data_IF_451001458574
#
_entry.id   IF_451001458574
#
_cell.length_a   1.000
_cell.length_b   1.000
_cell.length_c   1.000
_cell.angle_alpha   90.00
_cell.angle_beta   90.00
_cell.angle_gamma   90.00
#
_symmetry.space_group_name_H-M   'P 1'
#
loop_
_entity.id
_entity.type
_entity.pdbx_description
1 polymer ?
#
# COMPACT_ATOMS: atom_id res chain seq x y z
N UNK A 1 -33.07 40.69 10.20
CA UNK A 1 -32.80 39.44 10.67
C UNK A 1 -31.87 38.75 8.97
N UNK A 2 -30.70 38.06 9.72
CA UNK A 2 -29.90 37.79 7.86
C UNK A 2 -29.87 36.66 8.10
N UNK A 3 -30.23 35.88 6.53
CA UNK A 3 -29.29 34.84 6.03
C UNK A 3 -29.73 34.93 4.34
N UNK A 4 -28.08 35.22 3.82
CA UNK A 4 -27.51 35.15 2.48
C UNK A 4 -27.61 33.52 2.57
N UNK A 5 -28.83 33.50 1.35
CA UNK A 5 -28.48 31.89 0.43
C UNK A 5 -27.09 32.14 -0.51
N UNK A 6 -25.72 31.90 0.23
CA UNK A 6 -25.11 31.61 -0.91
C UNK A 6 -25.13 30.44 -1.70
N UNK A 7 -25.23 30.47 -2.87
CA UNK A 7 -25.62 29.04 -3.55
C UNK A 7 -24.00 29.11 -4.45
N UNK A 8 -23.40 28.07 -3.99
CA UNK A 8 -22.02 28.12 -4.31
C UNK A 8 -22.61 26.48 -5.55
N UNK A 9 -21.32 26.42 -6.14
CA UNK A 9 -21.98 25.66 -7.55
C UNK A 9 -21.23 24.53 -6.70
N UNK A 10 -21.85 23.10 -7.69
CA UNK A 10 -21.28 22.04 -7.58
C UNK A 10 -19.96 21.26 -8.68
N UNK A 11 -19.20 21.45 -7.76
CA UNK A 11 -17.85 21.58 -8.83
C UNK A 11 -17.45 20.49 -8.80
N UNK A 12 -17.52 19.92 -10.56
CA UNK A 12 -17.04 18.61 -11.06
C UNK A 12 -15.34 18.33 -10.74
N UNK A 13 -15.35 17.56 -9.54
CA UNK A 13 -13.93 17.09 -9.17
C UNK A 13 -13.51 15.50 -9.90
N UNK A 14 -12.99 15.84 -11.43
CA UNK A 14 -12.94 14.77 -12.30
C UNK A 14 -11.49 13.94 -11.19
N UNK A 15 -12.03 12.27 -10.76
CA UNK A 15 -10.82 11.37 -10.39
C UNK A 15 -9.87 11.23 -11.71
N UNK A 16 -8.55 12.18 -11.51
CA UNK A 16 -6.78 12.45 -11.89
C UNK A 16 -6.47 10.24 -11.37
N UNK A 17 -6.71 10.19 -12.32
CA UNK A 17 -6.27 8.75 -12.15
C UNK A 17 -4.62 8.95 -12.15
N UNK A 18 -3.70 8.60 -10.89
CA UNK A 18 -2.55 9.14 -10.79
C UNK A 18 -1.82 7.74 -11.04
N UNK A 19 -1.23 7.52 -12.46
CA UNK A 19 0.00 6.16 -12.82
C UNK A 19 0.87 6.23 -11.73
N UNK A 20 0.74 5.15 -11.11
CA UNK A 20 2.08 5.32 -9.74
C UNK A 20 3.27 4.29 -11.12
N UNK A 21 4.34 5.48 -11.45
CA UNK A 21 5.64 4.86 -11.91
C UNK A 21 6.29 3.88 -10.85
N UNK A 22 6.42 2.83 -11.06
CA UNK A 22 6.89 1.58 -10.07
C UNK A 22 8.71 2.19 -10.67
N UNK A 23 8.93 2.74 -9.48
CA UNK A 23 10.68 2.81 -9.46
C UNK A 23 11.53 1.82 -9.76
N UNK A 24 12.02 0.97 -10.23
CA UNK A 24 13.13 -0.03 -9.75
C UNK A 24 14.06 0.41 -8.79
N UNK A 25 13.79 0.46 -7.72
CA UNK A 25 15.05 0.18 -6.60
C UNK A 25 16.23 -0.92 -7.11
N UNK A 26 17.22 -0.58 -6.51
CA UNK A 26 18.60 -1.41 -6.43
C UNK A 26 18.06 -3.18 -6.34
N UNK A 27 18.53 -4.10 -7.69
CA UNK A 27 18.34 -5.33 -7.04
C UNK A 27 18.50 -6.05 -5.62
N UNK A 28 17.16 -6.06 -5.15
CA UNK A 28 17.61 -6.72 -3.53
C UNK A 28 18.06 -7.84 -3.39
N UNK A 29 19.26 -8.26 -3.06
CA UNK A 29 19.64 -10.01 -2.70
C UNK A 29 18.27 -10.76 -2.50
N UNK A 30 18.16 -11.61 -3.56
CA UNK A 30 16.96 -12.35 -2.98
C UNK A 30 16.92 -13.45 -1.79
N UNK A 31 18.27 -13.43 -1.21
CA UNK A 31 18.10 -13.86 0.63
C UNK A 31 17.98 -12.86 1.09
N UNK A 32 17.87 -11.33 1.20
CA UNK A 32 17.45 -10.46 2.07
C UNK A 32 16.05 -10.39 1.59
N UNK A 33 15.68 -10.55 0.37
CA UNK A 33 13.81 -10.70 0.17
C UNK A 33 13.20 -11.69 0.62
N UNK A 34 13.80 -12.74 0.71
CA UNK A 34 13.01 -14.07 1.75
C UNK A 34 12.97 -13.97 2.76
N UNK A 35 14.36 -13.38 3.94
CA UNK A 35 14.33 -12.95 5.03
C UNK A 35 13.01 -11.95 5.38
N UNK A 36 13.01 -10.91 4.52
CA UNK A 36 11.46 -9.83 5.39
C UNK A 36 10.76 -10.60 4.83
N UNK A 37 10.31 -11.50 3.78
CA UNK A 37 9.30 -12.00 3.12
C UNK A 37 9.02 -12.69 4.80
N UNK A 38 9.67 -13.58 4.80
CA UNK A 38 9.20 -14.27 6.19
C UNK A 38 9.15 -13.59 7.22
N UNK A 39 9.72 -12.68 7.78
CA UNK A 39 9.47 -11.74 8.66
C UNK A 39 7.62 -11.43 8.70
N UNK A 40 7.58 -10.68 7.64
CA UNK A 40 6.37 -10.17 7.52
C UNK A 40 5.12 -11.11 7.51
N UNK A 41 5.50 -12.37 6.83
CA UNK A 41 4.70 -13.22 6.90
C UNK A 41 4.18 -14.30 8.24
N UNK A 42 5.04 -14.21 8.92
CA UNK A 42 4.98 -14.29 10.39
C UNK A 42 3.95 -13.10 11.09
N UNK A 43 4.40 -12.02 11.13
CA UNK A 43 2.94 -11.02 11.74
C UNK A 43 2.40 -11.05 11.12
N UNK A 44 1.95 -11.31 9.74
CA UNK A 44 0.56 -10.97 8.70
C UNK A 44 0.08 -11.84 9.55
N UNK A 45 0.38 -13.67 9.54
CA UNK A 45 -0.40 -14.70 10.21
C UNK A 45 -0.33 -14.77 11.33
N UNK A 46 0.15 -14.54 12.31
CA UNK A 46 0.21 -14.39 13.70
C UNK A 46 -0.68 -13.23 14.05
N UNK A 47 -0.95 -11.77 13.67
CA UNK A 47 -1.74 -11.45 13.71
C UNK A 47 -2.93 -10.92 14.01
N UNK A 48 -3.20 -10.03 14.59
CA UNK A 48 -5.28 -9.53 14.59
C UNK A 48 -5.29 -9.13 13.64
N UNK A 49 -6.61 -9.56 12.80
CA UNK A 49 -6.55 -9.03 11.13
C UNK A 49 -7.44 -7.68 11.48
N UNK A 50 -7.53 -7.05 12.31
CA UNK A 50 -7.98 -5.73 12.76
C UNK A 50 -7.22 -3.97 13.40
N UNK A 51 -6.16 -5.27 13.89
CA UNK A 51 -5.01 -4.24 13.85
C UNK A 51 -4.56 -3.68 12.56
N UNK A 52 -3.80 -2.65 12.84
CA UNK A 52 -3.12 -1.67 12.14
C UNK A 52 -1.82 -2.05 11.23
N UNK A 53 -1.10 -2.71 12.97
CA UNK A 53 -0.01 -3.80 12.36
C UNK A 53 0.06 -4.64 11.70
N UNK A 54 -0.90 -5.36 12.07
CA UNK A 54 -0.90 -6.73 10.89
C UNK A 54 -1.28 -6.67 9.48
N UNK A 55 -1.92 -5.63 9.61
CA UNK A 55 -2.72 -4.80 8.13
C UNK A 55 -1.61 -4.64 7.33
N UNK A 56 -0.57 -3.73 8.10
CA UNK A 56 0.89 -3.43 7.50
C UNK A 56 1.60 -4.50 6.81
N UNK A 57 1.62 -5.27 7.65
CA UNK A 57 2.35 -6.35 7.63
C UNK A 57 2.39 -7.13 6.48
N UNK A 58 0.95 -7.29 6.18
CA UNK A 58 0.38 -8.39 5.13
C UNK A 58 0.57 -7.16 3.79
N UNK A 59 0.49 -6.22 3.85
CA UNK A 59 0.29 -4.85 2.53
C UNK A 59 2.03 -5.16 2.53
N UNK A 60 3.29 -5.08 3.31
CA UNK A 60 4.53 -5.09 2.91
C UNK A 60 4.95 -6.35 2.57
N UNK A 61 4.79 -7.44 2.82
CA UNK A 61 4.52 -9.15 2.41
C UNK A 61 4.02 -9.28 1.20
N UNK A 62 2.86 -8.43 0.60
CA UNK A 62 2.50 -8.92 -0.27
C UNK A 62 3.50 -8.02 -1.38
N UNK A 63 4.12 -6.60 -1.03
CA UNK A 63 5.30 -6.24 -2.01
C UNK A 63 6.20 -7.04 -2.43
N UNK A 64 6.92 -7.22 -0.98
CA UNK A 64 8.01 -8.40 -1.32
C UNK A 64 7.50 -9.71 -1.62
N UNK A 65 6.56 -10.19 -1.75
CA UNK A 65 6.39 -11.19 -2.42
C UNK A 65 6.23 -11.12 -4.20
N UNK A 66 5.49 -9.60 -4.44
CA UNK A 66 5.60 -9.67 -6.11
C UNK A 66 7.39 -9.25 -6.40
N UNK A 67 8.05 -9.01 -5.94
CA UNK A 67 9.45 -9.06 -5.91
C UNK A 67 10.36 -10.10 -6.23
N UNK A 68 10.05 -11.28 -5.07
CA UNK A 68 10.42 -12.40 -5.36
C UNK A 68 9.92 -13.63 -6.23
N UNK A 69 8.49 -13.05 -6.76
CA UNK A 69 7.70 -14.01 -8.16
C UNK A 69 8.72 -12.89 -9.33
N UNK A 70 8.89 -11.23 -9.15
CA UNK A 70 9.63 -10.90 -10.79
C UNK A 70 11.38 -11.42 -10.54
N UNK A 71 11.93 -12.40 -9.73
CA UNK A 71 13.47 -12.26 -9.71
C UNK A 71 13.19 -14.26 -10.10
N UNK A 72 12.37 -15.04 -10.30
CA UNK A 72 12.22 -16.37 -10.97
C UNK A 72 11.19 -16.74 -10.93
#
# INVERSE_FOLDING_TARGET
>A
MARRVILVPAALLGLAAAASVAQAGPAADVPQLVRDWTALNAACRGGRGDDPATLDACTRRDAVDRRLKATG
#
